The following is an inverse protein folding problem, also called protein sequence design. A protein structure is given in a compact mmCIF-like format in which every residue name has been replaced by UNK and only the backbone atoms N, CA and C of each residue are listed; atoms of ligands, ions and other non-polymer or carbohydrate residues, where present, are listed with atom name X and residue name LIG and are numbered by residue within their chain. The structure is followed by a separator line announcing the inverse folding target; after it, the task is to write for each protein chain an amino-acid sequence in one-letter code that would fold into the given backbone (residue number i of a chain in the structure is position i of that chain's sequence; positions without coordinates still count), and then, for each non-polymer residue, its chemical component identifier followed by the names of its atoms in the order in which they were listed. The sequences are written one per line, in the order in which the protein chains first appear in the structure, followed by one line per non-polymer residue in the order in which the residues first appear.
data_IF_533875756085
#
_entry.id   IF_533875756085
#
_cell.length_a   1.000
_cell.length_b   1.000
_cell.length_c   1.000
_cell.angle_alpha   90.00
_cell.angle_beta   90.00
_cell.angle_gamma   90.00
#
_symmetry.space_group_name_H-M   'P 1'
#
loop_
_entity.id
_entity.type
_entity.pdbx_description
1 polymer ?
2 polymer ?
3 non-polymer ?
4 water ?
#
# COMPACT_ATOMS: atom_id res chain seq x y z
N UNK A 2 7.79 11.60 25.41
CA UNK A 2 6.80 12.73 25.26
C UNK A 2 5.64 12.43 24.24
N UNK A 3 4.37 12.58 24.67
CA UNK A 3 3.18 12.46 23.78
C UNK A 3 3.28 13.34 22.52
N UNK A 4 3.37 14.66 22.66
CA UNK A 4 3.55 15.55 21.53
C UNK A 4 4.62 15.02 20.52
N UNK A 5 5.74 14.46 21.02
CA UNK A 5 6.79 13.96 20.13
C UNK A 5 6.17 12.78 19.32
N UNK A 6 5.69 11.76 20.00
CA UNK A 6 5.02 10.64 19.37
C UNK A 6 3.87 10.98 18.35
N UNK A 7 2.97 11.91 18.70
CA UNK A 7 1.91 12.35 17.79
C UNK A 7 2.57 13.01 16.59
N UNK A 8 3.62 13.81 16.80
CA UNK A 8 4.25 14.46 15.63
C UNK A 8 4.75 13.34 14.72
N UNK A 9 5.17 12.21 15.32
CA UNK A 9 5.81 11.10 14.56
C UNK A 9 4.70 10.36 13.74
N UNK A 10 3.58 10.11 14.42
CA UNK A 10 2.42 9.47 13.83
C UNK A 10 1.98 10.30 12.61
N UNK A 11 2.02 11.62 12.76
CA UNK A 11 1.61 12.48 11.68
C UNK A 11 2.59 12.42 10.50
N UNK A 12 3.86 12.28 10.78
CA UNK A 12 4.82 12.11 9.71
C UNK A 12 4.62 10.79 9.01
N UNK A 13 4.51 9.74 9.82
CA UNK A 13 4.20 8.44 9.28
C UNK A 13 2.93 8.48 8.38
N UNK A 14 1.88 9.19 8.80
CA UNK A 14 0.70 9.29 7.96
C UNK A 14 1.08 9.99 6.64
N UNK A 15 1.75 11.11 6.71
CA UNK A 15 2.08 11.77 5.41
C UNK A 15 2.79 10.81 4.42
N UNK A 16 3.63 9.92 4.97
CA UNK A 16 4.48 9.02 4.22
C UNK A 16 3.76 7.72 3.91
N UNK A 17 2.58 7.52 4.45
CA UNK A 17 1.83 6.27 4.22
C UNK A 17 2.53 5.05 4.77
N UNK A 18 3.19 5.22 5.91
CA UNK A 18 3.79 4.15 6.66
C UNK A 18 2.90 3.84 7.89
N UNK A 19 1.84 3.12 7.61
CA UNK A 19 0.78 2.94 8.57
C UNK A 19 1.14 2.06 9.71
N UNK A 20 2.00 1.11 9.45
CA UNK A 20 2.64 0.31 10.53
C UNK A 20 3.44 1.20 11.50
N UNK A 21 4.31 2.08 10.97
CA UNK A 21 4.95 3.05 11.82
C UNK A 21 3.87 3.83 12.61
N UNK A 22 2.85 4.31 11.88
CA UNK A 22 1.91 5.26 12.43
C UNK A 22 1.13 4.58 13.55
N UNK A 23 0.78 3.32 13.35
CA UNK A 23 0.13 2.51 14.40
C UNK A 23 1.00 2.28 15.66
N UNK A 24 2.32 2.15 15.48
CA UNK A 24 3.19 1.86 16.63
C UNK A 24 3.22 3.11 17.50
N UNK A 25 3.45 4.27 16.89
CA UNK A 25 3.33 5.54 17.60
C UNK A 25 2.01 5.66 18.39
N UNK A 26 0.89 5.45 17.73
CA UNK A 26 -0.36 5.70 18.45
C UNK A 26 -0.61 4.66 19.52
N UNK A 27 -0.08 3.47 19.34
CA UNK A 27 -0.05 2.44 20.36
C UNK A 27 0.59 2.97 21.61
N UNK A 28 1.79 3.50 21.45
CA UNK A 28 2.48 4.06 22.57
C UNK A 28 1.77 5.22 23.20
N UNK A 29 1.29 6.16 22.38
CA UNK A 29 0.61 7.34 22.92
C UNK A 29 -0.52 6.81 23.76
N UNK A 30 -1.27 5.85 23.22
CA UNK A 30 -2.41 5.34 24.00
C UNK A 30 -1.98 4.77 25.32
N UNK A 31 -0.86 4.06 25.30
CA UNK A 31 -0.35 3.34 26.48
C UNK A 31 0.17 4.24 27.60
N UNK A 32 0.55 5.47 27.28
CA UNK A 32 0.78 6.47 28.31
C UNK A 32 -0.36 6.67 29.29
N UNK A 33 -1.59 6.29 28.97
CA UNK A 33 -2.62 6.20 30.00
C UNK A 33 -3.57 7.39 30.20
N UNK A 34 -3.26 8.55 29.62
CA UNK A 34 -4.22 9.68 29.60
C UNK A 34 -5.32 9.43 28.51
N UNK A 35 -6.52 10.02 28.71
CA UNK A 35 -7.61 10.08 27.71
C UNK A 35 -7.19 10.77 26.45
N UNK A 36 -7.45 10.16 25.29
CA UNK A 36 -6.90 10.69 24.04
C UNK A 36 -7.69 11.90 23.59
N UNK A 37 -7.07 12.94 23.01
CA UNK A 37 -7.83 14.02 22.41
C UNK A 37 -8.61 13.47 21.20
N UNK A 38 -9.53 14.21 20.59
CA UNK A 38 -10.02 13.60 19.41
C UNK A 38 -9.12 13.65 18.21
N UNK A 39 -8.19 14.57 18.16
CA UNK A 39 -7.22 14.45 17.09
C UNK A 39 -6.43 13.09 17.24
N UNK A 40 -6.16 12.66 18.47
CA UNK A 40 -5.41 11.41 18.67
C UNK A 40 -6.28 10.19 18.38
N UNK A 41 -7.54 10.27 18.79
CA UNK A 41 -8.49 9.21 18.53
C UNK A 41 -8.59 9.04 17.01
N UNK A 42 -8.55 10.16 16.29
CA UNK A 42 -8.62 10.08 14.84
C UNK A 42 -7.38 9.43 14.28
N UNK A 43 -6.19 9.70 14.83
CA UNK A 43 -4.98 9.14 14.27
C UNK A 43 -4.89 7.59 14.58
N UNK A 44 -5.04 7.23 15.82
CA UNK A 44 -5.24 5.83 16.18
C UNK A 44 -6.16 5.10 15.16
N UNK A 45 -7.30 5.69 14.84
CA UNK A 45 -8.25 4.96 14.00
C UNK A 45 -7.80 4.87 12.57
N UNK A 46 -7.36 5.96 12.01
CA UNK A 46 -6.78 5.94 10.69
C UNK A 46 -5.71 4.86 10.59
N UNK A 47 -4.84 4.74 11.57
CA UNK A 47 -3.74 3.81 11.38
C UNK A 47 -4.25 2.38 11.50
N UNK A 48 -5.06 2.06 12.48
CA UNK A 48 -5.43 0.66 12.54
C UNK A 48 -6.33 0.28 11.40
N UNK A 49 -7.07 1.24 10.84
CA UNK A 49 -7.94 0.92 9.73
C UNK A 49 -7.08 0.52 8.55
N UNK A 50 -5.98 1.23 8.31
CA UNK A 50 -5.14 0.84 7.21
C UNK A 50 -4.35 -0.42 7.33
N UNK A 51 -3.95 -0.74 8.53
CA UNK A 51 -3.05 -1.85 8.82
C UNK A 51 -3.96 -3.05 8.81
N UNK A 52 -5.09 -2.98 9.48
CA UNK A 52 -5.86 -4.19 9.51
C UNK A 52 -6.56 -4.42 8.15
N UNK A 53 -6.83 -3.36 7.42
CA UNK A 53 -7.64 -3.47 6.20
C UNK A 53 -6.78 -4.09 5.10
N UNK A 54 -5.47 -3.91 5.19
CA UNK A 54 -4.62 -4.47 4.15
C UNK A 54 -4.63 -5.97 4.24
N UNK A 55 -4.51 -6.48 5.46
CA UNK A 55 -4.60 -7.90 5.69
C UNK A 55 -5.98 -8.48 5.35
N UNK A 56 -7.01 -7.73 5.68
CA UNK A 56 -8.39 -8.15 5.46
C UNK A 56 -8.73 -8.21 4.00
N UNK A 57 -7.95 -7.50 3.18
CA UNK A 57 -8.23 -7.51 1.78
C UNK A 57 -7.39 -8.65 1.18
N UNK A 58 -6.20 -8.81 1.73
CA UNK A 58 -5.34 -9.88 1.27
C UNK A 58 -5.96 -11.25 1.57
N UNK A 59 -6.50 -11.37 2.78
CA UNK A 59 -7.16 -12.58 3.21
C UNK A 59 -8.25 -12.92 2.23
N UNK A 60 -8.98 -11.91 1.75
CA UNK A 60 -10.04 -12.19 0.80
C UNK A 60 -9.48 -12.74 -0.50
N UNK A 61 -8.51 -12.06 -1.09
CA UNK A 61 -7.96 -12.55 -2.35
C UNK A 61 -7.51 -14.00 -2.27
N UNK A 62 -6.78 -14.32 -1.25
CA UNK A 62 -6.19 -15.64 -1.10
C UNK A 62 -7.20 -16.67 -0.68
N UNK A 63 -8.19 -16.27 0.08
CA UNK A 63 -9.14 -17.26 0.59
C UNK A 63 -10.08 -17.70 -0.54
N UNK A 64 -10.25 -16.82 -1.52
CA UNK A 64 -11.16 -17.04 -2.61
C UNK A 64 -10.41 -17.58 -3.82
N UNK A 65 -9.17 -17.95 -3.61
CA UNK A 65 -8.44 -18.58 -4.64
C UNK A 65 -8.44 -20.03 -4.15
N UNK A 66 -8.08 -20.25 -2.89
CA UNK A 66 -8.23 -21.54 -2.20
C UNK A 66 -9.59 -22.25 -2.47
N UNK A 67 -10.69 -21.64 -2.05
CA UNK A 67 -12.04 -22.20 -2.24
C UNK A 67 -12.61 -21.97 -3.69
N UNK A 68 -11.74 -21.64 -4.66
CA UNK A 68 -12.04 -21.68 -6.11
C UNK A 68 -11.02 -22.57 -6.84
N UNK A 69 -10.59 -23.63 -6.15
CA UNK A 69 -9.60 -24.54 -6.67
C UNK A 69 -10.19 -25.91 -6.98
N UNK A 70 -10.10 -26.28 -8.24
CA UNK A 70 -10.61 -27.58 -8.73
C UNK A 70 -10.05 -28.80 -7.98
N UNK A 72 -6.25 -29.24 -7.75
CA UNK A 72 -4.82 -29.53 -7.53
C UNK A 72 -4.43 -29.39 -6.04
N UNK A 73 -4.50 -30.51 -5.32
CA UNK A 73 -4.11 -30.63 -3.89
C UNK A 73 -2.80 -29.95 -3.41
N UNK A 74 -1.73 -29.89 -4.22
CA UNK A 74 -0.45 -29.23 -3.78
C UNK A 74 -0.46 -27.68 -3.92
N UNK A 75 -1.05 -27.16 -5.01
CA UNK A 75 -1.34 -25.72 -5.19
C UNK A 75 -2.32 -25.20 -4.10
N UNK A 76 -3.23 -26.06 -3.68
CA UNK A 76 -4.16 -25.66 -2.66
C UNK A 76 -3.58 -25.77 -1.23
N UNK A 77 -2.65 -26.69 -0.95
CA UNK A 77 -2.01 -26.72 0.38
C UNK A 77 -1.21 -25.39 0.57
N UNK A 78 -0.58 -24.91 -0.51
CA UNK A 78 0.10 -23.62 -0.58
C UNK A 78 -0.78 -22.45 -0.20
N UNK A 79 -1.86 -22.28 -0.97
CA UNK A 79 -2.84 -21.26 -0.63
C UNK A 79 -3.37 -21.34 0.80
N UNK A 80 -3.45 -22.53 1.37
CA UNK A 80 -4.01 -22.75 2.70
C UNK A 80 -3.00 -22.23 3.70
N UNK A 81 -1.73 -22.44 3.38
CA UNK A 81 -0.64 -22.10 4.26
C UNK A 81 -0.43 -20.59 4.26
N UNK A 82 -0.84 -19.95 3.18
CA UNK A 82 -0.60 -18.55 3.04
C UNK A 82 -1.76 -17.84 3.73
N UNK A 83 -2.98 -18.29 3.45
CA UNK A 83 -4.15 -17.80 4.12
C UNK A 83 -3.87 -17.78 5.60
N UNK A 84 -3.38 -18.88 6.14
CA UNK A 84 -3.28 -18.91 7.58
C UNK A 84 -2.10 -18.06 8.16
N UNK A 85 -1.05 -17.85 7.39
CA UNK A 85 0.01 -16.93 7.79
C UNK A 85 -0.57 -15.46 7.82
N UNK A 86 -1.31 -15.07 6.78
CA UNK A 86 -2.05 -13.85 6.77
C UNK A 86 -3.06 -13.74 7.95
N UNK A 87 -3.85 -14.78 8.20
CA UNK A 87 -4.74 -14.71 9.39
C UNK A 87 -3.98 -14.49 10.68
N UNK A 88 -2.79 -15.05 10.81
CA UNK A 88 -2.20 -14.86 12.13
C UNK A 88 -1.70 -13.43 12.27
N UNK A 89 -1.22 -12.83 11.19
CA UNK A 89 -1.03 -11.38 11.14
C UNK A 89 -2.31 -10.62 11.57
N UNK A 90 -3.44 -11.01 11.04
CA UNK A 90 -4.65 -10.36 11.33
C UNK A 90 -5.10 -10.51 12.76
N UNK A 91 -4.93 -11.70 13.33
CA UNK A 91 -5.29 -11.89 14.73
C UNK A 91 -4.41 -11.07 15.64
N UNK A 92 -3.14 -10.93 15.29
CA UNK A 92 -2.28 -10.12 16.09
C UNK A 92 -2.81 -8.70 16.14
N UNK A 93 -3.07 -8.13 14.97
CA UNK A 93 -3.51 -6.75 14.89
C UNK A 93 -4.83 -6.57 15.66
N UNK A 94 -5.83 -7.35 15.35
CA UNK A 94 -7.02 -7.26 16.20
C UNK A 94 -6.82 -7.42 17.67
N UNK A 95 -5.93 -8.32 18.11
CA UNK A 95 -5.77 -8.51 19.57
C UNK A 95 -5.07 -7.36 20.24
N UNK A 96 -4.11 -6.76 19.55
CA UNK A 96 -3.54 -5.47 19.91
C UNK A 96 -4.60 -4.41 20.16
N UNK A 97 -5.45 -4.18 19.15
CA UNK A 97 -6.48 -3.18 19.25
C UNK A 97 -7.44 -3.50 20.37
N UNK A 98 -7.93 -4.72 20.36
CA UNK A 98 -8.88 -5.10 21.36
C UNK A 98 -8.33 -4.89 22.77
N UNK A 99 -7.02 -4.98 22.92
CA UNK A 99 -6.58 -4.87 24.31
C UNK A 99 -6.29 -3.40 24.70
N UNK A 100 -5.73 -2.65 23.76
CA UNK A 100 -5.78 -1.19 23.82
C UNK A 100 -7.23 -0.68 24.16
N UNK A 101 -8.24 -1.19 23.48
CA UNK A 101 -9.64 -0.83 23.83
C UNK A 101 -10.02 -1.28 25.21
N UNK A 102 -9.56 -2.45 25.65
CA UNK A 102 -9.96 -2.96 26.98
C UNK A 102 -9.23 -2.26 28.14
N UNK A 103 -7.98 -1.89 27.94
CA UNK A 103 -7.25 -1.44 29.08
C UNK A 103 -7.27 0.08 29.10
N UNK A 104 -7.29 0.76 27.97
CA UNK A 104 -7.24 2.22 28.06
C UNK A 104 -8.47 2.97 27.51
N UNK A 105 -8.82 2.75 26.24
CA UNK A 105 -9.75 3.60 25.58
C UNK A 105 -11.14 3.52 26.17
N UNK A 106 -11.71 2.36 26.32
CA UNK A 106 -13.09 2.35 26.89
C UNK A 106 -13.10 2.81 28.34
N UNK A 107 -12.26 2.22 29.21
CA UNK A 107 -12.36 2.72 30.58
C UNK A 107 -11.92 4.19 30.75
N UNK A 108 -11.10 4.76 29.91
CA UNK A 108 -10.86 6.22 30.11
C UNK A 108 -11.84 7.16 29.41
N UNK A 109 -12.83 6.67 28.69
CA UNK A 109 -13.62 7.52 27.85
C UNK A 109 -14.63 8.26 28.76
N UNK A 110 -14.52 9.59 28.85
CA UNK A 110 -15.39 10.32 29.81
C UNK A 110 -16.61 11.02 29.23
N UNK A 111 -16.66 11.11 27.91
CA UNK A 111 -17.83 11.54 27.14
C UNK A 111 -18.56 10.41 26.38
N UNK A 112 -19.87 10.44 26.37
CA UNK A 112 -20.65 9.43 25.67
C UNK A 112 -20.23 9.26 24.21
N UNK A 113 -20.01 10.35 23.54
CA UNK A 113 -19.70 10.25 22.14
C UNK A 113 -18.46 9.40 22.00
N UNK A 114 -17.49 9.62 22.87
CA UNK A 114 -16.26 8.87 22.83
C UNK A 114 -16.48 7.46 23.23
N UNK A 115 -17.26 7.23 24.26
CA UNK A 115 -17.44 5.87 24.70
C UNK A 115 -18.07 5.08 23.55
N UNK A 116 -19.09 5.65 22.93
CA UNK A 116 -19.80 4.95 21.88
C UNK A 116 -18.87 4.65 20.70
N UNK A 117 -18.00 5.57 20.35
CA UNK A 117 -17.08 5.30 19.28
C UNK A 117 -16.17 4.05 19.57
N UNK A 118 -15.60 3.98 20.76
CA UNK A 118 -14.69 2.90 21.11
C UNK A 118 -15.46 1.58 21.27
N UNK A 119 -16.68 1.65 21.79
CA UNK A 119 -17.53 0.45 21.79
C UNK A 119 -17.80 -0.04 20.38
N UNK A 120 -18.09 0.88 19.45
CA UNK A 120 -18.33 0.47 18.11
C UNK A 120 -17.05 -0.23 17.58
N UNK A 121 -15.90 0.38 17.84
CA UNK A 121 -14.58 -0.13 17.39
C UNK A 121 -14.34 -1.58 17.91
N UNK A 122 -14.78 -1.87 19.12
CA UNK A 122 -14.58 -3.17 19.70
C UNK A 122 -15.52 -4.13 19.00
N UNK A 123 -16.74 -3.71 18.66
CA UNK A 123 -17.62 -4.63 17.90
C UNK A 123 -17.03 -4.89 16.51
N UNK A 124 -16.49 -3.83 15.91
CA UNK A 124 -15.90 -3.90 14.58
C UNK A 124 -14.63 -4.72 14.52
N UNK A 125 -13.91 -4.80 15.64
CA UNK A 125 -12.67 -5.56 15.62
C UNK A 125 -13.01 -7.01 15.96
N UNK A 126 -14.02 -7.25 16.78
CA UNK A 126 -14.45 -8.62 16.97
C UNK A 126 -15.08 -9.20 15.72
N UNK A 127 -15.83 -8.36 14.99
CA UNK A 127 -16.46 -8.82 13.77
C UNK A 127 -15.37 -9.25 12.81
N UNK A 128 -14.23 -8.59 12.83
CA UNK A 128 -13.21 -8.99 11.88
C UNK A 128 -12.68 -10.36 12.28
N UNK A 129 -12.64 -10.61 13.58
CA UNK A 129 -12.09 -11.86 14.09
C UNK A 129 -13.09 -12.96 13.80
N UNK A 130 -14.38 -12.70 14.01
CA UNK A 130 -15.41 -13.65 13.54
C UNK A 130 -15.36 -14.10 12.05
N UNK A 131 -15.02 -13.21 11.13
CA UNK A 131 -14.89 -13.65 9.74
C UNK A 131 -13.78 -14.72 9.55
N UNK A 132 -12.90 -14.88 10.52
CA UNK A 132 -11.67 -15.58 10.20
C UNK A 132 -11.46 -16.68 11.23
N UNK A 133 -12.55 -16.99 11.92
CA UNK A 133 -12.57 -17.80 13.12
C UNK A 133 -12.85 -19.25 12.79
N UNK A 134 -12.14 -20.16 13.43
CA UNK A 134 -12.44 -21.56 13.24
C UNK A 134 -13.91 -21.69 13.63
N UNK A 135 -14.48 -22.86 13.39
CA UNK A 135 -15.88 -23.18 13.70
C UNK A 135 -16.14 -23.24 15.19
N UNK A 136 -15.19 -23.82 15.93
CA UNK A 136 -15.20 -23.92 17.42
C UNK A 136 -15.27 -22.60 18.22
N UNK A 137 -14.47 -21.58 17.89
CA UNK A 137 -14.44 -20.31 18.67
C UNK A 137 -15.44 -19.29 18.18
N UNK A 138 -15.82 -19.40 16.90
CA UNK A 138 -16.68 -18.44 16.28
C UNK A 138 -17.89 -17.98 17.16
N UNK A 139 -18.83 -18.84 17.53
CA UNK A 139 -20.03 -18.37 18.28
C UNK A 139 -19.66 -17.45 19.48
N UNK A 140 -18.56 -17.74 20.15
CA UNK A 140 -18.14 -16.93 21.31
C UNK A 140 -17.62 -15.53 20.97
N UNK A 141 -16.90 -15.46 19.84
CA UNK A 141 -16.41 -14.23 19.32
C UNK A 141 -17.54 -13.38 18.73
N UNK A 142 -18.42 -13.99 17.97
CA UNK A 142 -19.60 -13.35 17.52
C UNK A 142 -20.38 -12.68 18.64
N UNK A 143 -20.38 -13.30 19.82
CA UNK A 143 -21.10 -12.72 20.91
C UNK A 143 -20.41 -11.51 21.50
N UNK A 144 -19.09 -11.56 21.54
CA UNK A 144 -18.35 -10.43 22.04
C UNK A 144 -18.62 -9.23 21.13
N UNK A 145 -18.60 -9.48 19.82
CA UNK A 145 -18.90 -8.45 18.86
C UNK A 145 -20.32 -7.96 19.07
N UNK A 146 -21.28 -8.85 19.17
CA UNK A 146 -22.62 -8.39 19.36
C UNK A 146 -22.78 -7.54 20.58
N UNK A 147 -22.11 -7.92 21.66
CA UNK A 147 -22.19 -7.18 22.92
C UNK A 147 -21.67 -5.85 23.04
N UNK A 148 -20.50 -5.65 22.42
CA UNK A 148 -19.99 -4.30 22.33
C UNK A 148 -20.95 -3.36 21.52
N UNK A 149 -21.36 -3.75 20.30
CA UNK A 149 -22.33 -2.97 19.53
C UNK A 149 -23.61 -2.72 20.37
N UNK A 150 -24.17 -3.74 21.00
CA UNK A 150 -25.44 -3.47 21.77
C UNK A 150 -25.20 -2.40 22.82
N UNK A 151 -24.06 -2.44 23.51
CA UNK A 151 -23.80 -1.49 24.55
C UNK A 151 -23.72 -0.13 23.90
N UNK A 152 -22.96 0.00 22.80
CA UNK A 152 -22.82 1.26 22.07
C UNK A 152 -24.20 1.75 21.64
N UNK A 153 -25.01 0.81 21.21
CA UNK A 153 -26.28 1.17 20.74
C UNK A 153 -27.11 1.74 21.89
N UNK A 154 -27.05 1.13 23.07
CA UNK A 154 -27.93 1.59 24.17
C UNK A 154 -27.52 2.96 24.69
N UNK A 155 -26.20 3.21 24.74
CA UNK A 155 -25.69 4.54 25.10
C UNK A 155 -26.10 5.64 24.11
N UNK A 156 -25.86 5.39 22.82
CA UNK A 156 -26.12 6.35 21.73
C UNK A 156 -27.60 6.76 21.68
N UNK A 157 -28.50 5.81 21.89
CA UNK A 157 -29.93 6.03 21.89
C UNK A 157 -30.21 7.02 23.04
N UNK A 158 -29.49 6.85 24.14
CA UNK A 158 -29.78 7.63 25.33
C UNK A 158 -29.09 9.00 25.35
N UNK A 159 -27.94 9.15 24.71
CA UNK A 159 -27.19 10.38 24.92
C UNK A 159 -26.91 11.20 23.68
N UNK A 160 -27.24 10.69 22.50
CA UNK A 160 -26.84 11.35 21.25
C UNK A 160 -28.07 11.68 20.37
N UNK A 161 -27.97 12.71 19.53
CA UNK A 161 -29.01 12.98 18.56
C UNK A 161 -28.99 11.90 17.50
N UNK A 162 -30.20 11.51 17.02
CA UNK A 162 -30.36 10.52 15.95
C UNK A 162 -29.63 10.90 14.70
N UNK A 163 -29.20 12.14 14.58
CA UNK A 163 -28.43 12.51 13.43
C UNK A 163 -26.92 12.56 13.67
N UNK A 164 -26.47 12.23 14.87
CA UNK A 164 -25.04 12.29 15.13
C UNK A 164 -24.30 11.31 14.27
N UNK A 165 -23.33 11.77 13.47
CA UNK A 165 -22.61 10.83 12.63
C UNK A 165 -22.13 9.58 13.34
N UNK A 166 -21.75 9.66 14.60
CA UNK A 166 -21.26 8.48 15.29
C UNK A 166 -22.39 7.51 15.56
N UNK A 167 -23.55 8.00 15.89
CA UNK A 167 -24.70 7.13 16.14
C UNK A 167 -25.16 6.47 14.82
N UNK A 168 -25.09 7.22 13.72
CA UNK A 168 -25.50 6.70 12.42
C UNK A 168 -24.54 5.58 12.04
N UNK A 169 -23.25 5.92 12.02
CA UNK A 169 -22.19 4.96 11.70
C UNK A 169 -22.33 3.67 12.54
N UNK A 170 -22.75 3.80 13.78
CA UNK A 170 -22.89 2.65 14.62
C UNK A 170 -24.04 1.87 14.07
N UNK A 171 -25.12 2.51 13.67
CA UNK A 171 -26.26 1.75 13.30
C UNK A 171 -25.91 1.07 11.94
N UNK A 172 -25.11 1.75 11.11
CA UNK A 172 -24.71 1.15 9.84
C UNK A 172 -23.95 -0.18 10.09
N UNK A 173 -22.82 -0.08 10.79
CA UNK A 173 -22.00 -1.24 11.12
C UNK A 173 -22.80 -2.34 11.91
N UNK A 174 -23.62 -1.98 12.87
CA UNK A 174 -24.36 -3.04 13.59
C UNK A 174 -25.35 -3.77 12.63
N UNK A 175 -25.99 -3.03 11.73
CA UNK A 175 -26.97 -3.66 10.86
C UNK A 175 -26.23 -4.57 9.89
N UNK A 176 -25.08 -4.16 9.41
CA UNK A 176 -24.33 -5.05 8.61
C UNK A 176 -23.93 -6.33 9.40
N UNK A 177 -23.55 -6.15 10.65
CA UNK A 177 -23.14 -7.29 11.45
C UNK A 177 -24.31 -8.26 11.50
N UNK A 178 -25.52 -7.75 11.68
CA UNK A 178 -26.66 -8.64 11.75
C UNK A 178 -26.83 -9.33 10.41
N UNK A 179 -26.61 -8.64 9.31
CA UNK A 179 -26.83 -9.25 8.00
C UNK A 179 -25.78 -10.25 7.61
N UNK A 180 -24.53 -9.87 7.71
CA UNK A 180 -23.47 -10.71 7.20
C UNK A 180 -22.96 -11.68 8.23
N UNK A 181 -23.03 -11.37 9.50
CA UNK A 181 -22.36 -12.22 10.46
C UNK A 181 -23.37 -13.04 11.21
N UNK A 182 -24.40 -12.42 11.76
CA UNK A 182 -25.40 -13.20 12.46
C UNK A 182 -26.40 -13.82 11.45
N UNK A 183 -26.31 -13.43 10.18
CA UNK A 183 -27.31 -13.79 9.19
C UNK A 183 -28.78 -13.61 9.72
N UNK A 184 -29.18 -12.43 10.24
CA UNK A 184 -30.60 -12.05 10.47
C UNK A 184 -31.03 -10.86 9.64
N UNK A 185 -31.24 -11.10 8.36
CA UNK A 185 -31.67 -9.99 7.56
C UNK A 185 -32.90 -9.27 8.13
N UNK A 186 -33.78 -9.96 8.85
CA UNK A 186 -34.97 -9.23 9.30
C UNK A 186 -34.52 -8.16 10.31
N UNK A 187 -33.68 -8.57 11.27
CA UNK A 187 -33.06 -7.65 12.23
C UNK A 187 -32.13 -6.61 11.54
N UNK A 188 -31.37 -6.99 10.53
CA UNK A 188 -30.51 -5.98 9.92
C UNK A 188 -31.39 -4.81 9.45
N UNK A 189 -32.51 -5.16 8.84
CA UNK A 189 -33.35 -4.24 8.12
C UNK A 189 -34.09 -3.34 9.05
N UNK A 190 -34.66 -3.90 10.11
CA UNK A 190 -35.40 -3.01 10.96
C UNK A 190 -34.39 -2.03 11.59
N UNK A 191 -33.21 -2.51 12.01
CA UNK A 191 -32.25 -1.61 12.67
C UNK A 191 -31.96 -0.45 11.73
N UNK A 192 -31.75 -0.76 10.47
CA UNK A 192 -31.33 0.30 9.62
C UNK A 192 -32.48 1.22 9.24
N UNK A 193 -33.69 0.66 9.14
CA UNK A 193 -34.86 1.44 8.77
C UNK A 193 -35.07 2.44 9.88
N UNK A 194 -35.07 1.93 11.12
CA UNK A 194 -35.44 2.80 12.19
C UNK A 194 -34.40 3.92 12.47
N UNK A 195 -33.13 3.59 12.44
CA UNK A 195 -32.08 4.62 12.45
C UNK A 195 -32.32 5.70 11.42
N UNK A 196 -32.53 5.30 10.15
CA UNK A 196 -32.86 6.24 9.05
C UNK A 196 -34.08 7.10 9.39
N UNK A 197 -35.19 6.46 9.77
CA UNK A 197 -36.40 7.22 10.10
C UNK A 197 -36.22 8.20 11.26
N UNK A 198 -35.65 7.72 12.36
CA UNK A 198 -35.45 8.62 13.47
C UNK A 198 -34.60 9.85 13.12
N UNK A 199 -33.67 9.69 12.20
CA UNK A 199 -32.88 10.81 11.74
C UNK A 199 -33.65 11.77 10.77
N UNK A 200 -34.51 11.25 9.90
CA UNK A 200 -35.33 12.09 9.02
C UNK A 200 -36.24 12.88 9.93
N UNK A 201 -36.80 12.20 10.91
CA UNK A 201 -37.77 12.84 11.81
C UNK A 201 -37.18 13.97 12.65
N UNK A 202 -35.91 14.24 12.49
CA UNK A 202 -35.35 15.22 13.35
C UNK A 202 -34.26 15.95 12.62
N UNK A 203 -34.48 16.28 11.35
CA UNK A 203 -33.43 17.00 10.66
C UNK A 203 -33.12 18.45 11.18
N UNK A 204 -34.00 18.96 12.08
CA UNK A 204 -33.80 20.20 12.90
C UNK A 204 -32.49 20.17 13.70
N UNK A 205 -32.30 19.05 14.39
CA UNK A 205 -31.08 18.75 15.17
C UNK A 205 -29.80 18.51 14.29
N UNK A 206 -29.67 19.15 13.13
CA UNK A 206 -28.47 19.03 12.30
C UNK A 206 -27.72 20.35 12.33
N UNK A 207 -26.42 20.26 12.66
CA UNK A 207 -25.52 21.41 12.74
C UNK A 207 -25.09 21.84 11.34
N UNK A 208 -24.83 23.13 11.14
CA UNK A 208 -24.27 23.64 9.87
C UNK A 208 -22.97 22.87 9.53
N UNK A 209 -22.15 22.61 10.56
CA UNK A 209 -20.93 21.80 10.46
C UNK A 209 -21.07 20.39 9.79
N UNK A 210 -22.07 19.60 10.20
CA UNK A 210 -22.13 18.17 9.81
C UNK A 210 -23.31 17.74 8.95
N UNK A 211 -23.98 18.70 8.29
CA UNK A 211 -25.07 18.43 7.32
C UNK A 211 -24.59 17.30 6.41
N UNK A 212 -23.51 17.57 5.65
CA UNK A 212 -23.04 16.64 4.62
C UNK A 212 -22.78 15.28 5.25
N UNK A 213 -22.02 15.22 6.35
CA UNK A 213 -21.59 13.91 6.85
C UNK A 213 -22.76 13.06 7.33
N UNK A 214 -23.67 13.65 8.07
CA UNK A 214 -24.85 12.90 8.46
C UNK A 214 -25.67 12.37 7.26
N UNK A 215 -25.86 13.23 6.28
CA UNK A 215 -26.80 12.86 5.24
C UNK A 215 -26.17 11.78 4.39
N UNK A 216 -24.88 11.92 4.11
CA UNK A 216 -24.15 10.85 3.44
C UNK A 216 -24.37 9.49 4.13
N UNK A 217 -24.23 9.42 5.45
CA UNK A 217 -24.35 8.11 6.13
C UNK A 217 -25.78 7.63 6.02
N UNK A 218 -26.71 8.57 6.07
CA UNK A 218 -28.10 8.19 5.91
C UNK A 218 -28.31 7.62 4.50
N UNK A 219 -27.59 8.14 3.52
CA UNK A 219 -27.72 7.52 2.19
C UNK A 219 -27.17 6.07 2.18
N UNK A 220 -26.04 5.83 2.87
CA UNK A 220 -25.46 4.49 2.88
C UNK A 220 -26.41 3.59 3.65
N UNK A 221 -27.05 4.10 4.69
CA UNK A 221 -28.00 3.24 5.35
C UNK A 221 -29.13 2.81 4.38
N UNK A 222 -29.64 3.76 3.60
CA UNK A 222 -30.70 3.50 2.65
C UNK A 222 -30.26 2.53 1.56
N UNK A 223 -29.02 2.71 1.09
CA UNK A 223 -28.47 1.86 0.04
C UNK A 223 -28.54 0.39 0.42
N UNK A 224 -28.28 0.10 1.70
CA UNK A 224 -28.30 -1.25 2.18
C UNK A 224 -29.73 -1.72 2.28
N UNK A 225 -30.61 -0.81 2.68
CA UNK A 225 -32.02 -1.16 2.65
C UNK A 225 -32.48 -1.63 1.29
N UNK A 226 -32.09 -0.90 0.25
CA UNK A 226 -32.63 -1.19 -1.05
C UNK A 226 -31.97 -2.49 -1.55
N UNK A 227 -30.67 -2.60 -1.34
CA UNK A 227 -29.93 -3.78 -1.67
C UNK A 227 -30.36 -5.01 -0.85
N UNK A 228 -30.80 -4.82 0.39
CA UNK A 228 -31.20 -5.94 1.23
C UNK A 228 -32.66 -6.27 1.07
N UNK A 229 -33.33 -5.46 0.28
CA UNK A 229 -34.75 -5.58 -0.01
C UNK A 229 -34.90 -6.27 -1.37
N UNK A 230 -34.45 -5.58 -2.41
CA UNK A 230 -34.50 -6.02 -3.82
C UNK A 230 -35.91 -6.26 -4.41
N UNK B 1 12.46 -24.33 -0.67
CA UNK B 1 11.50 -25.22 -1.33
C UNK B 1 11.84 -25.41 -2.80
N UNK B 2 10.89 -25.97 -3.56
CA UNK B 2 11.09 -26.21 -4.98
C UNK B 2 10.97 -24.91 -5.78
N UNK B 3 11.81 -24.76 -6.79
CA UNK B 3 11.81 -23.56 -7.63
C UNK B 3 10.43 -23.25 -8.20
N UNK B 4 9.58 -24.26 -8.29
CA UNK B 4 8.23 -24.08 -8.80
C UNK B 4 7.33 -23.52 -7.70
N UNK B 5 7.42 -24.09 -6.51
CA UNK B 5 6.63 -23.64 -5.39
C UNK B 5 6.95 -22.18 -5.16
N UNK B 6 8.24 -21.85 -5.17
CA UNK B 6 8.63 -20.49 -4.90
C UNK B 6 7.94 -19.52 -5.86
N UNK B 7 7.95 -19.86 -7.14
CA UNK B 7 7.31 -19.03 -8.14
C UNK B 7 5.81 -18.98 -7.89
N UNK B 8 5.24 -20.13 -7.61
CA UNK B 8 3.81 -20.12 -7.34
C UNK B 8 3.53 -19.22 -6.08
N UNK B 9 4.41 -19.25 -5.08
CA UNK B 9 4.17 -18.48 -3.86
C UNK B 9 4.20 -17.00 -4.24
N UNK B 10 5.17 -16.62 -5.05
CA UNK B 10 5.26 -15.27 -5.49
C UNK B 10 3.96 -14.78 -6.14
N UNK B 11 3.42 -15.54 -7.09
CA UNK B 11 2.23 -15.09 -7.81
C UNK B 11 1.06 -15.02 -6.84
N UNK B 12 1.04 -15.86 -5.81
CA UNK B 12 0.09 -15.61 -4.73
C UNK B 12 0.33 -14.27 -4.02
N UNK B 13 1.56 -14.08 -3.52
CA UNK B 13 1.89 -12.85 -2.82
C UNK B 13 1.47 -11.68 -3.71
N UNK B 14 1.83 -11.70 -5.00
CA UNK B 14 1.43 -10.66 -5.94
C UNK B 14 -0.09 -10.42 -6.01
N UNK B 15 -0.85 -11.49 -6.02
CA UNK B 15 -2.32 -11.39 -6.02
C UNK B 15 -2.82 -10.73 -4.73
N UNK B 16 -2.20 -11.10 -3.61
CA UNK B 16 -2.52 -10.56 -2.28
C UNK B 16 -2.05 -9.14 -2.10
N UNK B 17 -1.37 -8.59 -3.12
CA UNK B 17 -0.68 -7.37 -2.95
C UNK B 17 0.29 -7.29 -1.73
N UNK B 18 0.99 -8.38 -1.47
CA UNK B 18 2.06 -8.42 -0.46
C UNK B 18 3.43 -8.49 -1.13
N UNK B 19 3.94 -7.33 -1.54
CA UNK B 19 5.15 -7.25 -2.36
C UNK B 19 6.47 -7.52 -1.67
N UNK B 20 6.52 -7.35 -0.37
CA UNK B 20 7.73 -7.80 0.36
C UNK B 20 7.79 -9.35 0.36
N UNK B 21 6.67 -10.06 0.56
CA UNK B 21 6.72 -11.52 0.38
C UNK B 21 7.24 -11.83 -1.01
N UNK B 22 6.69 -11.14 -2.00
CA UNK B 22 6.94 -11.50 -3.38
C UNK B 22 8.40 -11.32 -3.71
N UNK B 23 9.00 -10.27 -3.20
CA UNK B 23 10.40 -10.07 -3.43
C UNK B 23 11.22 -11.10 -2.63
N UNK B 24 10.77 -11.53 -1.45
CA UNK B 24 11.55 -12.56 -0.70
C UNK B 24 11.55 -13.82 -1.55
N UNK B 25 10.37 -14.34 -1.88
CA UNK B 25 10.28 -15.44 -2.85
C UNK B 25 11.17 -15.34 -4.12
N UNK B 26 11.09 -14.22 -4.81
CA UNK B 26 11.80 -14.15 -6.05
C UNK B 26 13.28 -14.03 -5.86
N UNK B 27 13.71 -13.42 -4.76
CA UNK B 27 15.11 -13.34 -4.40
C UNK B 27 15.66 -14.77 -4.24
N UNK B 28 14.89 -15.61 -3.58
CA UNK B 28 15.49 -16.87 -3.32
C UNK B 28 15.45 -17.77 -4.57
N UNK B 29 14.36 -17.68 -5.36
CA UNK B 29 14.37 -18.28 -6.73
C UNK B 29 15.68 -17.90 -7.47
N UNK B 30 16.06 -16.65 -7.39
CA UNK B 30 17.22 -16.22 -8.17
C UNK B 30 18.49 -16.80 -7.60
N UNK B 31 18.60 -16.79 -6.27
CA UNK B 31 19.77 -17.37 -5.58
C UNK B 31 19.98 -18.87 -5.85
N UNK B 32 18.94 -19.63 -6.19
CA UNK B 32 19.11 -20.98 -6.76
C UNK B 32 20.09 -21.08 -7.91
N UNK B 33 20.47 -20.00 -8.55
CA UNK B 33 21.59 -20.09 -9.44
C UNK B 33 21.34 -20.31 -10.91
N UNK B 34 20.15 -20.76 -11.29
CA UNK B 34 19.81 -20.98 -12.76
C UNK B 34 19.35 -19.64 -13.53
N UNK B 35 19.80 -19.40 -14.76
CA UNK B 35 19.17 -18.35 -15.59
C UNK B 35 17.61 -18.24 -15.47
N UNK B 36 17.11 -17.03 -15.20
CA UNK B 36 15.67 -16.84 -15.06
C UNK B 36 14.90 -16.64 -16.37
N UNK B 37 13.87 -17.45 -16.59
CA UNK B 37 13.06 -17.33 -17.79
C UNK B 37 12.43 -15.91 -17.78
N UNK B 38 11.92 -15.42 -18.92
CA UNK B 38 11.05 -14.22 -18.92
C UNK B 38 9.96 -14.17 -17.81
N UNK B 39 9.24 -15.24 -17.55
CA UNK B 39 8.18 -15.06 -16.53
C UNK B 39 8.78 -14.75 -15.15
N UNK B 40 9.90 -15.41 -14.84
CA UNK B 40 10.60 -15.16 -13.57
C UNK B 40 11.24 -13.79 -13.53
N UNK B 41 11.93 -13.41 -14.59
CA UNK B 41 12.53 -12.13 -14.68
C UNK B 41 11.45 -11.07 -14.37
N UNK B 42 10.24 -11.27 -14.86
CA UNK B 42 9.26 -10.21 -14.84
C UNK B 42 8.70 -10.11 -13.48
N UNK B 43 8.38 -11.26 -12.88
CA UNK B 43 7.99 -11.35 -11.49
C UNK B 43 9.05 -10.70 -10.54
N UNK B 44 10.32 -10.95 -10.78
CA UNK B 44 11.35 -10.31 -10.00
C UNK B 44 11.22 -8.77 -10.09
N UNK B 45 11.21 -8.28 -11.31
CA UNK B 45 11.18 -6.87 -11.61
C UNK B 45 9.94 -6.19 -10.99
N UNK B 46 8.78 -6.83 -11.12
CA UNK B 46 7.59 -6.27 -10.53
C UNK B 46 7.76 -6.12 -9.04
N UNK B 47 8.19 -7.19 -8.36
CA UNK B 47 8.29 -7.20 -6.89
C UNK B 47 9.21 -6.09 -6.41
N UNK B 48 10.42 -6.03 -6.92
CA UNK B 48 11.25 -5.01 -6.37
C UNK B 48 10.80 -3.62 -6.72
N UNK B 49 10.18 -3.43 -7.89
CA UNK B 49 9.64 -2.10 -8.25
C UNK B 49 8.66 -1.64 -7.23
N UNK B 50 7.75 -2.51 -6.79
CA UNK B 50 6.81 -2.03 -5.81
C UNK B 50 7.48 -1.80 -4.51
N UNK B 51 8.33 -2.74 -4.09
CA UNK B 51 9.02 -2.64 -2.81
C UNK B 51 9.86 -1.38 -2.76
N UNK B 52 10.67 -1.05 -3.78
CA UNK B 52 11.42 0.18 -3.68
C UNK B 52 10.55 1.40 -3.88
N UNK B 53 9.66 1.39 -4.87
CA UNK B 53 8.89 2.61 -5.14
C UNK B 53 8.23 3.09 -3.84
N UNK B 54 7.77 2.22 -2.96
CA UNK B 54 7.14 2.73 -1.78
C UNK B 54 8.12 3.59 -0.92
N UNK B 55 9.29 3.05 -0.68
CA UNK B 55 10.32 3.76 0.06
C UNK B 55 10.69 5.08 -0.64
N UNK B 56 10.77 5.09 -1.95
CA UNK B 56 11.17 6.29 -2.68
C UNK B 56 10.11 7.35 -2.52
N UNK B 57 8.89 6.92 -2.64
CA UNK B 57 7.80 7.82 -2.53
C UNK B 57 7.76 8.31 -1.06
N UNK B 58 8.04 7.43 -0.11
CA UNK B 58 8.03 7.86 1.27
C UNK B 58 9.14 8.90 1.53
N UNK B 59 10.29 8.64 0.92
CA UNK B 59 11.44 9.50 1.04
C UNK B 59 11.18 10.83 0.42
N UNK B 60 10.43 10.87 -0.67
CA UNK B 60 10.17 12.13 -1.27
C UNK B 60 9.28 13.00 -0.35
N UNK B 61 8.37 12.39 0.39
CA UNK B 61 7.41 13.17 1.12
C UNK B 61 8.12 13.70 2.36
N UNK B 62 8.90 12.85 3.00
CA UNK B 62 9.50 13.25 4.23
C UNK B 62 10.62 14.24 4.04
N UNK B 63 11.40 14.07 2.97
CA UNK B 63 12.52 14.95 2.68
C UNK B 63 12.05 16.35 2.34
N UNK B 64 10.92 16.44 1.64
CA UNK B 64 10.35 17.73 1.24
C UNK B 64 9.68 18.43 2.42
N UNK B 65 9.57 17.72 3.54
CA UNK B 65 8.96 18.26 4.72
C UNK B 65 10.10 18.80 5.51
N UNK B 66 11.08 17.96 5.79
CA UNK B 66 12.28 18.39 6.44
C UNK B 66 12.86 19.64 5.72
N UNK B 67 12.55 19.84 4.45
CA UNK B 67 13.08 21.02 3.79
C UNK B 67 12.18 22.24 3.90
N UNK B 68 10.87 22.02 3.99
CA UNK B 68 9.94 23.12 3.99
C UNK B 68 9.69 23.58 5.42
N UNK B 69 10.44 23.03 6.39
CA UNK B 69 10.29 23.51 7.77
C UNK B 69 11.45 24.40 8.17
N UNK B 70 11.13 25.58 8.70
CA UNK B 70 12.15 26.54 9.12
C UNK B 70 11.73 27.26 10.41
N UNK B 71 10.96 26.56 11.24
CA UNK B 71 10.50 27.12 12.50
C UNK B 71 11.21 26.53 13.69
N UNK B 72 10.72 25.40 14.18
CA UNK B 72 11.30 24.72 15.32
C UNK B 72 12.30 23.65 14.88
N UNK B 73 13.51 23.71 15.42
CA UNK B 73 14.56 22.75 15.09
C UNK B 73 14.18 21.35 15.56
N UNK B 74 13.30 21.28 16.55
CA UNK B 74 12.86 19.99 17.10
C UNK B 74 12.10 19.19 16.05
N UNK B 75 11.18 19.85 15.35
CA UNK B 75 10.36 19.17 14.30
C UNK B 75 11.36 18.72 13.21
N UNK B 76 12.11 19.67 12.66
CA UNK B 76 13.14 19.39 11.67
C UNK B 76 14.10 18.25 12.06
N UNK B 77 14.47 18.10 13.33
CA UNK B 77 15.36 16.96 13.63
C UNK B 77 14.58 15.65 13.58
N UNK B 78 13.31 15.68 13.97
CA UNK B 78 12.43 14.50 13.93
C UNK B 78 12.27 13.97 12.48
N UNK B 79 12.01 14.90 11.55
CA UNK B 79 11.88 14.62 10.16
C UNK B 79 13.20 14.08 9.55
N UNK B 80 14.35 14.53 10.05
CA UNK B 80 15.63 14.12 9.52
C UNK B 80 15.82 12.67 9.94
N UNK B 81 15.59 12.40 11.20
CA UNK B 81 15.84 11.07 11.68
C UNK B 81 14.92 10.03 10.98
N UNK B 82 13.76 10.51 10.55
CA UNK B 82 12.85 9.69 9.83
C UNK B 82 13.31 9.52 8.37
N UNK B 83 13.62 10.62 7.67
CA UNK B 83 14.26 10.50 6.38
C UNK B 83 15.45 9.54 6.49
N UNK B 84 16.13 9.51 7.62
CA UNK B 84 17.30 8.67 7.67
C UNK B 84 16.95 7.19 7.72
N UNK B 85 15.94 6.87 8.49
CA UNK B 85 15.53 5.49 8.70
C UNK B 85 15.10 4.91 7.32
N UNK B 86 14.13 5.56 6.68
CA UNK B 86 13.73 5.32 5.34
C UNK B 86 14.87 5.14 4.32
N UNK B 87 15.84 6.08 4.24
CA UNK B 87 17.06 5.96 3.34
C UNK B 87 17.73 4.66 3.61
N UNK B 88 17.89 4.34 4.89
CA UNK B 88 18.41 3.05 5.29
C UNK B 88 17.61 1.84 4.73
N UNK B 89 16.30 1.75 4.98
CA UNK B 89 15.47 0.69 4.39
C UNK B 89 15.76 0.66 2.85
N UNK B 90 15.94 1.84 2.26
CA UNK B 90 16.11 1.98 0.84
C UNK B 90 17.47 1.51 0.33
N UNK B 91 18.57 1.93 0.95
CA UNK B 91 19.93 1.39 0.57
C UNK B 91 19.92 -0.09 0.65
N UNK B 92 19.24 -0.64 1.67
CA UNK B 92 19.23 -2.08 1.81
C UNK B 92 18.60 -2.77 0.61
N UNK B 93 17.46 -2.24 0.15
CA UNK B 93 16.67 -2.87 -0.90
C UNK B 93 17.45 -2.79 -2.21
N UNK B 94 17.99 -1.61 -2.51
CA UNK B 94 18.81 -1.49 -3.70
C UNK B 94 19.99 -2.40 -3.66
N UNK B 95 20.61 -2.55 -2.49
CA UNK B 95 21.90 -3.29 -2.39
C UNK B 95 21.67 -4.79 -2.61
N UNK B 96 20.55 -5.29 -2.11
CA UNK B 96 20.09 -6.62 -2.45
C UNK B 96 19.97 -6.81 -3.95
N UNK B 97 19.22 -5.91 -4.60
CA UNK B 97 19.00 -5.98 -6.02
C UNK B 97 20.32 -5.90 -6.78
N UNK B 98 21.20 -4.99 -6.33
CA UNK B 98 22.43 -4.77 -7.07
C UNK B 98 23.27 -5.99 -6.96
N UNK B 99 23.08 -6.74 -5.88
CA UNK B 99 23.97 -7.88 -5.78
C UNK B 99 23.39 -9.13 -6.52
N UNK B 100 22.09 -9.33 -6.44
CA UNK B 100 21.42 -10.28 -7.28
C UNK B 100 21.84 -10.01 -8.76
N UNK B 101 21.91 -8.75 -9.18
CA UNK B 101 22.41 -8.45 -10.53
C UNK B 101 23.87 -8.90 -10.76
N UNK B 102 24.80 -8.53 -9.87
CA UNK B 102 26.22 -8.88 -10.04
C UNK B 102 26.41 -10.41 -9.96
N UNK B 103 25.76 -11.08 -9.01
CA UNK B 103 26.13 -12.43 -8.72
C UNK B 103 25.44 -13.38 -9.66
N UNK B 104 24.22 -13.08 -10.07
CA UNK B 104 23.45 -14.07 -10.86
C UNK B 104 22.90 -13.60 -12.22
N UNK B 105 22.30 -12.41 -12.33
CA UNK B 105 21.40 -12.13 -13.46
C UNK B 105 22.20 -11.66 -14.63
N UNK B 106 23.10 -10.72 -14.41
CA UNK B 106 23.94 -10.34 -15.51
C UNK B 106 24.87 -11.46 -16.02
N UNK B 107 25.59 -12.16 -15.13
CA UNK B 107 26.45 -13.18 -15.79
C UNK B 107 25.67 -14.42 -16.30
N UNK B 108 24.50 -14.75 -15.77
CA UNK B 108 23.74 -15.83 -16.40
C UNK B 108 22.95 -15.53 -17.65
N UNK B 109 22.91 -14.28 -18.11
CA UNK B 109 21.88 -13.96 -19.06
C UNK B 109 22.42 -14.34 -20.41
N UNK B 110 21.71 -15.20 -21.14
CA UNK B 110 22.26 -15.71 -22.41
C UNK B 110 21.89 -14.95 -23.73
N UNK B 111 20.96 -14.01 -23.64
CA UNK B 111 20.38 -13.38 -24.82
C UNK B 111 20.55 -11.93 -24.56
N UNK B 112 20.89 -11.19 -25.59
CA UNK B 112 21.06 -9.74 -25.52
C UNK B 112 19.86 -8.97 -24.95
N UNK B 113 18.65 -9.33 -25.33
CA UNK B 113 17.49 -8.68 -24.78
C UNK B 113 17.63 -8.73 -23.26
N UNK B 114 17.89 -9.91 -22.71
CA UNK B 114 17.91 -10.04 -21.23
C UNK B 114 19.11 -9.35 -20.58
N UNK B 115 20.30 -9.38 -21.21
CA UNK B 115 21.46 -8.64 -20.77
C UNK B 115 21.13 -7.16 -20.66
N UNK B 116 20.56 -6.61 -21.73
CA UNK B 116 20.13 -5.23 -21.76
C UNK B 116 19.14 -4.95 -20.65
N UNK B 117 18.17 -5.80 -20.49
CA UNK B 117 17.24 -5.53 -19.43
C UNK B 117 17.95 -5.33 -18.06
N UNK B 118 18.82 -6.25 -17.67
CA UNK B 118 19.42 -6.27 -16.32
C UNK B 118 20.48 -5.18 -16.21
N UNK B 119 21.23 -4.89 -17.27
CA UNK B 119 22.07 -3.68 -17.21
C UNK B 119 21.28 -2.38 -16.95
N UNK B 120 20.20 -2.17 -17.72
CA UNK B 120 19.25 -1.06 -17.47
C UNK B 120 18.87 -1.07 -15.98
N UNK B 121 18.48 -2.23 -15.48
CA UNK B 121 18.04 -2.36 -14.08
C UNK B 121 19.15 -1.96 -13.11
N UNK B 122 20.37 -2.33 -13.41
CA UNK B 122 21.50 -1.91 -12.61
C UNK B 122 21.58 -0.40 -12.68
N UNK B 123 21.57 0.20 -13.88
CA UNK B 123 21.57 1.69 -13.99
C UNK B 123 20.44 2.29 -13.14
N UNK B 124 19.22 1.73 -13.17
CA UNK B 124 18.09 2.33 -12.42
C UNK B 124 18.40 2.28 -10.93
N UNK B 125 18.81 1.11 -10.40
CA UNK B 125 19.06 0.96 -8.97
C UNK B 125 20.28 1.83 -8.50
N UNK B 126 21.35 1.96 -9.25
CA UNK B 126 22.31 3.03 -8.85
C UNK B 126 21.72 4.42 -8.94
N UNK B 127 20.88 4.70 -9.93
CA UNK B 127 20.22 5.99 -9.95
C UNK B 127 19.50 6.21 -8.61
N UNK B 128 18.82 5.20 -8.10
CA UNK B 128 18.02 5.45 -6.95
C UNK B 128 18.95 5.81 -5.79
N UNK B 129 20.02 5.07 -5.67
CA UNK B 129 20.97 5.23 -4.58
C UNK B 129 21.64 6.57 -4.64
N UNK B 130 21.79 7.10 -5.83
CA UNK B 130 22.35 8.41 -6.05
C UNK B 130 21.48 9.59 -5.58
N UNK B 131 20.18 9.48 -5.75
CA UNK B 131 19.30 10.54 -5.35
C UNK B 131 19.41 10.74 -3.85
N UNK B 132 20.07 9.83 -3.19
CA UNK B 132 19.95 9.76 -1.75
C UNK B 132 21.36 9.65 -1.13
N UNK B 133 22.36 9.83 -1.99
CA UNK B 133 23.76 9.76 -1.57
C UNK B 133 24.26 11.12 -1.09
N UNK B 134 25.36 11.11 -0.36
CA UNK B 134 25.95 12.34 0.17
C UNK B 134 26.87 12.99 -0.85
N UNK B 135 27.47 14.11 -0.48
CA UNK B 135 28.38 14.83 -1.35
C UNK B 135 29.62 14.03 -1.69
N UNK B 136 30.16 13.34 -0.69
CA UNK B 136 31.35 12.52 -0.87
C UNK B 136 31.06 11.30 -1.75
N UNK B 137 30.31 10.35 -1.19
CA UNK B 137 29.96 9.12 -1.93
C UNK B 137 29.40 9.26 -3.37
N UNK B 138 28.73 10.38 -3.64
CA UNK B 138 27.85 10.48 -4.76
C UNK B 138 28.44 10.57 -6.16
N UNK B 139 29.53 11.29 -6.38
CA UNK B 139 30.13 11.38 -7.73
C UNK B 139 30.32 9.94 -8.24
N UNK B 140 30.58 9.03 -7.30
CA UNK B 140 30.92 7.66 -7.69
C UNK B 140 29.75 6.70 -7.89
N UNK B 141 28.61 7.00 -7.27
CA UNK B 141 27.46 6.13 -7.41
C UNK B 141 26.92 6.50 -8.80
N UNK B 142 26.87 7.78 -9.09
CA UNK B 142 26.46 8.27 -10.35
C UNK B 142 27.25 7.66 -11.47
N UNK B 143 28.53 7.47 -11.27
CA UNK B 143 29.32 6.90 -12.31
C UNK B 143 28.97 5.43 -12.55
N UNK B 144 28.69 4.69 -11.50
CA UNK B 144 28.31 3.28 -11.68
C UNK B 144 26.98 3.18 -12.45
N UNK B 145 26.01 4.03 -12.11
CA UNK B 145 24.82 4.21 -12.94
C UNK B 145 25.09 4.46 -14.44
N UNK B 146 25.81 5.52 -14.75
CA UNK B 146 26.21 5.77 -16.12
C UNK B 146 26.92 4.62 -16.84
N UNK B 147 27.84 3.95 -16.20
CA UNK B 147 28.62 2.89 -16.88
C UNK B 147 27.66 1.77 -17.30
N UNK B 148 26.69 1.47 -16.44
CA UNK B 148 25.72 0.38 -16.69
C UNK B 148 24.74 0.75 -17.81
N UNK B 149 24.21 1.96 -17.78
CA UNK B 149 23.31 2.36 -18.84
C UNK B 149 24.12 2.41 -20.12
N UNK B 150 25.38 2.81 -20.04
CA UNK B 150 26.17 2.94 -21.24
C UNK B 150 26.34 1.58 -21.90
N UNK B 151 26.69 0.60 -21.07
CA UNK B 151 26.92 -0.73 -21.54
C UNK B 151 25.61 -1.29 -22.10
N UNK B 152 24.51 -1.07 -21.38
CA UNK B 152 23.21 -1.51 -21.90
C UNK B 152 22.98 -0.86 -23.23
N UNK B 153 23.41 0.39 -23.35
CA UNK B 153 23.02 1.16 -24.51
C UNK B 153 23.73 0.60 -25.73
N UNK B 154 24.98 0.24 -25.52
CA UNK B 154 25.77 -0.23 -26.63
C UNK B 154 25.34 -1.61 -27.08
N UNK B 155 24.95 -2.47 -26.18
CA UNK B 155 24.53 -3.79 -26.62
C UNK B 155 23.27 -3.64 -27.44
N UNK B 156 22.33 -2.87 -26.92
CA UNK B 156 21.07 -2.70 -27.65
C UNK B 156 21.24 -1.99 -28.99
N UNK B 157 22.19 -1.07 -29.15
CA UNK B 157 22.46 -0.50 -30.52
C UNK B 157 22.93 -1.64 -31.47
N UNK B 158 23.86 -2.47 -31.00
CA UNK B 158 24.39 -3.56 -31.81
C UNK B 158 23.36 -4.67 -32.02
N UNK B 159 22.44 -4.95 -31.08
CA UNK B 159 21.72 -6.24 -31.15
C UNK B 159 20.19 -6.28 -31.17
N UNK B 160 19.53 -5.15 -30.97
CA UNK B 160 18.07 -5.13 -30.92
C UNK B 160 17.54 -4.11 -31.92
N UNK B 161 16.32 -4.31 -32.39
CA UNK B 161 15.73 -3.36 -33.30
C UNK B 161 15.26 -2.08 -32.57
N UNK B 162 15.32 -0.93 -33.25
CA UNK B 162 15.16 0.35 -32.54
C UNK B 162 13.77 0.53 -32.04
N UNK B 163 12.88 -0.38 -32.36
CA UNK B 163 11.51 -0.26 -31.92
C UNK B 163 11.22 -1.23 -30.78
N UNK B 164 12.22 -1.99 -30.33
CA UNK B 164 11.98 -2.94 -29.21
C UNK B 164 11.71 -2.22 -27.91
N UNK B 165 10.62 -2.53 -27.27
CA UNK B 165 10.33 -1.82 -26.07
C UNK B 165 11.47 -1.75 -25.11
N UNK B 166 12.29 -2.77 -24.99
CA UNK B 166 13.31 -2.73 -23.95
C UNK B 166 14.39 -1.73 -24.35
N UNK B 167 14.67 -1.64 -25.64
CA UNK B 167 15.61 -0.65 -26.15
C UNK B 167 15.12 0.78 -25.93
N UNK B 168 13.84 1.00 -26.21
CA UNK B 168 13.23 2.32 -26.05
C UNK B 168 13.18 2.70 -24.58
N UNK B 169 12.77 1.75 -23.75
CA UNK B 169 12.67 1.99 -22.31
C UNK B 169 14.04 2.37 -21.77
N UNK B 170 15.11 1.80 -22.31
CA UNK B 170 16.44 2.09 -21.86
C UNK B 170 16.72 3.49 -22.28
N UNK B 171 16.37 3.81 -23.50
CA UNK B 171 16.69 5.15 -23.96
C UNK B 171 15.96 6.16 -23.10
N UNK B 172 14.72 5.83 -22.74
CA UNK B 172 13.92 6.76 -21.98
C UNK B 172 14.58 6.95 -20.61
N UNK B 173 14.82 5.85 -19.85
CA UNK B 173 15.49 5.97 -18.55
C UNK B 173 16.91 6.62 -18.62
N UNK B 174 17.69 6.34 -19.67
CA UNK B 174 19.06 6.86 -19.74
C UNK B 174 18.95 8.37 -20.02
N UNK B 175 17.98 8.78 -20.82
CA UNK B 175 17.84 10.23 -21.08
C UNK B 175 17.41 10.94 -19.80
N UNK B 176 16.41 10.41 -19.07
CA UNK B 176 16.05 11.01 -17.81
C UNK B 176 17.27 11.00 -16.90
N UNK B 177 18.17 10.04 -17.02
CA UNK B 177 19.34 10.06 -16.10
C UNK B 177 20.24 11.23 -16.46
N UNK B 178 20.33 11.54 -17.74
CA UNK B 178 21.16 12.67 -18.15
C UNK B 178 20.56 13.97 -17.69
N UNK B 179 19.23 14.10 -17.71
CA UNK B 179 18.63 15.39 -17.47
C UNK B 179 18.63 15.62 -15.98
N UNK B 180 18.23 14.63 -15.24
CA UNK B 180 17.92 14.86 -13.87
C UNK B 180 19.10 14.54 -12.93
N UNK B 181 19.99 13.64 -13.31
CA UNK B 181 20.98 13.24 -12.33
C UNK B 181 22.29 13.86 -12.65
N UNK B 182 22.52 14.20 -13.91
CA UNK B 182 23.84 14.59 -14.32
C UNK B 182 23.79 16.07 -14.77
N UNK B 183 22.59 16.64 -14.78
CA UNK B 183 22.37 17.92 -15.43
C UNK B 183 22.99 18.14 -16.82
N UNK B 184 22.86 17.22 -17.77
CA UNK B 184 23.30 17.45 -19.17
C UNK B 184 22.11 17.50 -20.12
N UNK B 185 21.37 18.59 -20.11
CA UNK B 185 20.15 18.51 -20.90
C UNK B 185 20.45 18.45 -22.41
N UNK B 186 21.63 18.90 -22.83
CA UNK B 186 21.99 18.71 -24.24
C UNK B 186 22.10 17.21 -24.58
N UNK B 187 22.88 16.44 -23.79
CA UNK B 187 22.98 14.97 -23.93
C UNK B 187 21.60 14.30 -23.80
N UNK B 188 20.75 14.73 -22.87
CA UNK B 188 19.46 14.09 -22.68
C UNK B 188 18.58 14.17 -23.88
N UNK B 189 18.54 15.37 -24.43
CA UNK B 189 17.63 15.66 -25.50
C UNK B 189 18.04 14.93 -26.76
N UNK B 190 19.34 14.92 -27.08
CA UNK B 190 19.74 14.29 -28.29
C UNK B 190 19.56 12.75 -28.20
N UNK B 191 19.89 12.18 -27.06
CA UNK B 191 19.65 10.75 -26.89
C UNK B 191 18.15 10.44 -27.08
N UNK B 192 17.28 11.25 -26.50
CA UNK B 192 15.89 10.92 -26.66
C UNK B 192 15.44 11.20 -28.11
N UNK B 193 15.94 12.27 -28.72
CA UNK B 193 15.54 12.60 -30.08
C UNK B 193 15.96 11.48 -30.97
N UNK B 194 17.24 11.15 -30.93
CA UNK B 194 17.80 10.09 -31.77
C UNK B 194 16.99 8.82 -31.69
N UNK B 195 16.75 8.36 -30.46
CA UNK B 195 15.98 7.13 -30.22
C UNK B 195 14.63 7.21 -30.87
N UNK B 196 13.90 8.33 -30.67
CA UNK B 196 12.57 8.49 -31.30
C UNK B 196 12.74 8.37 -32.84
N UNK B 197 13.75 9.03 -33.40
CA UNK B 197 13.91 9.12 -34.85
C UNK B 197 14.23 7.77 -35.45
N UNK B 198 15.17 7.04 -34.84
CA UNK B 198 15.49 5.70 -35.29
C UNK B 198 14.29 4.76 -35.20
N UNK B 199 13.38 4.98 -34.27
CA UNK B 199 12.25 4.08 -34.18
C UNK B 199 11.30 4.43 -35.31
N UNK B 200 11.20 5.73 -35.58
CA UNK B 200 10.32 6.26 -36.60
C UNK B 200 10.71 5.70 -37.99
N UNK B 201 12.00 5.71 -38.33
CA UNK B 201 12.48 5.19 -39.60
C UNK B 201 12.22 3.66 -39.75
N UNK B 202 12.84 2.82 -38.92
CA UNK B 202 12.57 1.36 -38.99
C UNK B 202 11.17 1.00 -38.41
N UNK B 203 10.15 1.76 -38.80
CA UNK B 203 8.78 1.52 -38.36
C UNK B 203 8.18 0.16 -38.78
N UNK B 204 8.60 -0.37 -39.94
CA UNK B 204 8.27 -1.75 -40.42
C UNK B 204 8.84 -2.92 -39.53
N UNK B 205 9.75 -2.60 -38.58
CA UNK B 205 10.30 -3.54 -37.55
C UNK B 205 9.31 -3.91 -36.43
N UNK B 206 8.15 -3.25 -36.37
CA UNK B 206 7.05 -3.59 -35.43
C UNK B 206 6.27 -4.88 -35.67
N UNK B 207 5.52 -5.31 -34.66
CA UNK B 207 4.72 -6.53 -34.76
C UNK B 207 3.25 -6.25 -34.49
N UNK B 209 2.37 -8.39 -32.51
CA UNK B 209 1.60 -8.25 -31.30
C UNK B 209 2.24 -7.31 -30.24
N UNK B 210 3.42 -6.76 -30.52
CA UNK B 210 4.11 -5.88 -29.54
C UNK B 210 4.44 -4.46 -30.10
N UNK B 211 3.39 -3.69 -30.33
CA UNK B 211 3.55 -2.37 -30.91
C UNK B 211 2.88 -1.34 -30.05
N UNK B 212 1.60 -1.55 -29.73
CA UNK B 212 0.96 -0.57 -28.89
C UNK B 212 2.05 -0.14 -27.87
N UNK B 213 2.77 -1.09 -27.31
CA UNK B 213 3.77 -0.71 -26.33
C UNK B 213 4.89 0.12 -26.86
N UNK B 214 5.48 -0.27 -27.97
CA UNK B 214 6.53 0.56 -28.55
C UNK B 214 6.05 1.99 -28.86
N UNK B 215 4.81 2.15 -29.32
CA UNK B 215 4.43 3.50 -29.65
C UNK B 215 4.10 4.29 -28.41
N UNK B 216 3.51 3.66 -27.38
CA UNK B 216 3.34 4.37 -26.11
C UNK B 216 4.70 4.86 -25.57
N UNK B 217 5.71 4.02 -25.69
CA UNK B 217 7.01 4.43 -25.19
C UNK B 217 7.54 5.58 -25.99
N UNK B 218 7.30 5.58 -27.28
CA UNK B 218 7.86 6.64 -28.14
C UNK B 218 7.15 7.91 -27.81
N UNK B 219 5.88 7.80 -27.44
CA UNK B 219 5.10 8.96 -27.06
C UNK B 219 5.72 9.60 -25.81
N UNK B 220 6.07 8.76 -24.84
CA UNK B 220 6.70 9.23 -23.60
C UNK B 220 8.05 9.86 -23.88
N UNK B 221 8.84 9.29 -24.77
CA UNK B 221 10.10 9.95 -25.11
C UNK B 221 9.83 11.37 -25.69
N UNK B 222 8.83 11.48 -26.58
CA UNK B 222 8.62 12.76 -27.22
C UNK B 222 8.07 13.73 -26.18
N UNK B 223 7.21 13.25 -25.29
CA UNK B 223 6.72 14.09 -24.22
C UNK B 223 7.89 14.74 -23.46
N UNK B 224 8.94 13.98 -23.14
CA UNK B 224 10.07 14.56 -22.44
C UNK B 224 10.74 15.64 -23.25
N UNK B 225 10.91 15.40 -24.55
CA UNK B 225 11.42 16.43 -25.45
C UNK B 225 10.61 17.73 -25.42
N UNK B 226 9.30 17.59 -25.44
CA UNK B 226 8.40 18.74 -25.40
C UNK B 226 8.72 19.47 -24.10
N UNK B 227 8.61 18.77 -22.97
CA UNK B 227 8.91 19.34 -21.68
C UNK B 227 10.30 19.93 -21.55
N UNK B 228 11.32 19.32 -22.14
CA UNK B 228 12.66 19.81 -21.83
C UNK B 228 13.10 20.92 -22.70
N UNK B 229 12.45 21.13 -23.84
CA UNK B 229 12.87 22.27 -24.68
C UNK B 229 11.93 23.43 -24.45
N UNK B 230 10.65 23.09 -24.26
CA UNK B 230 9.54 24.06 -24.22
C UNK B 230 9.27 24.65 -25.61
N UNK C 1 -12.07 9.73 2.01
CA UNK C 1 -12.36 11.01 2.63
C UNK C 1 -11.68 11.14 3.99
N UNK C 2 -12.17 12.07 4.80
CA UNK C 2 -11.63 12.29 6.10
C UNK C 2 -12.39 11.96 7.33
N UNK C 5 -13.81 8.28 6.70
CA UNK C 5 -12.85 7.18 6.68
C UNK C 5 -12.53 6.72 8.11
N UNK C 7 -14.25 6.96 10.49
CA UNK C 7 -15.49 6.46 11.13
C UNK C 7 -15.47 4.91 10.89
N UNK C 8 -14.59 4.45 10.00
CA UNK C 8 -14.50 3.02 9.70
C UNK C 8 -15.88 2.38 9.53
N UNK C 9 -16.55 2.75 8.44
CA UNK C 9 -17.89 2.23 8.13
C UNK C 9 -17.85 0.83 7.58
N UNK C 10 -18.92 0.07 7.78
CA UNK C 10 -18.97 -1.28 7.23
C UNK C 10 -18.94 -1.29 5.73
N UNK D 1 -1.69 -1.69 -17.28
CA UNK D 1 -0.42 -1.50 -16.60
C UNK D 1 0.27 -2.83 -16.31
N UNK D 2 0.73 -3.48 -17.38
CA UNK D 2 1.39 -4.76 -17.26
C UNK D 2 2.81 -4.77 -17.84
N UNK D 5 4.64 -1.41 -16.73
CA UNK D 5 4.99 -1.34 -15.33
C UNK D 5 6.26 -2.01 -15.04
N UNK D 7 8.57 -2.63 -16.81
CA UNK D 7 9.67 -2.03 -17.59
C UNK D 7 10.31 -0.97 -16.73
N UNK D 8 9.62 -0.71 -15.69
CA UNK D 8 10.10 0.37 -14.70
C UNK D 8 10.62 1.58 -15.38
N UNK D 9 9.77 2.41 -15.95
CA UNK D 9 10.12 3.60 -16.71
C UNK D 9 10.45 4.72 -15.79
N UNK D 10 11.25 5.63 -16.17
CA UNK D 10 11.59 6.83 -15.40
C UNK D 10 10.34 7.67 -15.14
#
# INVERSE_FOLDING_TARGET
MDKNELVQKAKLAEQAERYDDMAACMKSVTEQGAELSNEERNLLSVAYKNVVGARRSSWRVVSSIEQKTEGAEKKQQMAREYREKIETELRDICNDVLSLLEKFLIPNASQAESKVFYLKMKGDYYRYLAEVAAGDDKKGIVDQSQQAYQEAFEISKKEMQPTHPIRLGLALNFSVFYYEILNSPEKACSLAKTAFDEAIAELDTLSEESYKDSTLIMQLLRDNLTLWTS
MDKNELVQKAKLAEQAERYDDMAACMKSVTEQGAELSNEERNLLSVAYKNVVGARRSSWRVVSSIEQKTEGAEKKQQMAREYREKIETELRDICNDVLSLLEKFLIPNASQAESKVFYLKMKGDYYRYLAEVAAGDDKKGIVDQSQQAYQEAFEISKKEMQPTHPIRLGLALNFSVFYYEILNSPEKACSLAKTAFDEAIAELDTLSEESYKDSTLIMQLLRDNLTLWTS
QGXXDXLDLAX
QGXXDXLDLAX
#
